data_IF_999565074938
#
_entry.id   IF_999565074938
#
_cell.length_a   1.000
_cell.length_b   1.000
_cell.length_c   1.000
_cell.angle_alpha   90.00
_cell.angle_beta   90.00
_cell.angle_gamma   90.00
#
_symmetry.space_group_name_H-M   'P 1'
#
loop_
_entity.id
_entity.type
_entity.pdbx_description
1 polymer ?
#
# COMPACT_ATOMS: atom_id res chain seq x y z
N UNK A 1 -9.72 41.35 -28.34
CA UNK A 1 -8.08 40.45 -28.00
C UNK A 1 -7.54 41.11 -26.59
N UNK A 2 -7.86 41.88 -25.94
CA UNK A 2 -7.62 42.09 -24.27
C UNK A 2 -7.96 41.05 -23.35
N UNK A 3 -9.78 40.16 -23.78
CA UNK A 3 -10.53 40.03 -22.75
C UNK A 3 -9.81 38.27 -22.76
N UNK A 4 -8.65 37.99 -23.24
CA UNK A 4 -8.06 36.24 -23.58
C UNK A 4 -6.75 36.85 -22.49
N UNK A 5 -6.27 37.80 -23.21
CA UNK A 5 -4.86 38.31 -21.76
C UNK A 5 -4.73 37.71 -20.14
N UNK A 6 -5.83 38.35 -19.82
CA UNK A 6 -6.39 38.22 -18.55
C UNK A 6 -6.44 36.94 -18.00
N UNK A 7 -7.35 35.68 -18.81
CA UNK A 7 -7.19 34.55 -17.83
C UNK A 7 -6.06 33.86 -18.24
N UNK A 8 -5.01 34.07 -18.76
CA UNK A 8 -3.76 33.61 -19.20
C UNK A 8 -3.04 34.09 -17.66
N UNK A 9 -3.16 34.98 -17.49
CA UNK A 9 -2.33 35.91 -16.36
C UNK A 9 -3.14 35.34 -14.61
N UNK A 10 -4.36 35.30 -14.95
CA UNK A 10 -5.00 34.51 -13.78
C UNK A 10 -5.05 33.26 -13.63
N UNK A 11 -4.67 32.54 -14.64
CA UNK A 11 -4.31 31.19 -14.93
C UNK A 11 -2.57 30.77 -14.01
N UNK A 12 -1.90 31.75 -14.73
CA UNK A 12 -0.39 31.28 -13.98
C UNK A 12 -0.50 32.12 -13.00
N UNK A 13 -1.25 33.20 -12.12
CA UNK A 13 -1.50 33.26 -10.56
C UNK A 13 -2.04 32.17 -9.58
N UNK A 14 -3.07 31.62 -10.79
CA UNK A 14 -3.76 30.67 -9.19
C UNK A 14 -2.95 29.38 -8.92
N UNK A 15 -2.57 28.93 -10.53
CA UNK A 15 -1.47 28.00 -10.33
C UNK A 15 -0.23 27.84 -9.58
N UNK A 16 0.49 29.13 -9.92
CA UNK A 16 1.58 29.29 -8.54
C UNK A 16 1.13 29.34 -7.14
N UNK A 17 0.15 30.17 -6.89
CA UNK A 17 -0.79 29.79 -5.34
C UNK A 17 -0.98 28.54 -4.67
N UNK A 18 -1.93 27.54 -5.75
CA UNK A 18 -2.01 26.51 -5.63
C UNK A 18 -0.88 25.45 -5.01
N UNK A 19 0.33 25.48 -5.96
CA UNK A 19 1.60 24.94 -5.35
C UNK A 19 2.30 25.24 -4.38
N UNK A 20 2.13 26.76 -4.00
CA UNK A 20 2.75 27.11 -2.79
C UNK A 20 1.89 27.38 -1.40
N UNK A 21 0.54 26.64 -1.43
CA UNK A 21 -0.48 26.30 -0.73
C UNK A 21 0.18 25.07 -0.54
N UNK A 22 0.00 23.62 -1.63
CA UNK A 22 0.34 22.57 -1.08
C UNK A 22 1.32 22.06 -0.75
N UNK A 23 2.73 22.70 -0.79
CA UNK A 23 3.78 22.88 -0.49
C UNK A 23 3.72 23.17 1.02
N UNK A 24 3.03 23.82 1.60
CA UNK A 24 2.90 24.76 2.76
C UNK A 24 2.18 23.81 3.59
N UNK A 25 1.15 23.29 3.39
CA UNK A 25 0.46 22.13 3.97
C UNK A 25 0.97 20.71 4.02
N UNK A 26 2.05 19.99 3.10
CA UNK A 26 2.83 18.83 3.18
C UNK A 26 3.87 19.60 3.68
N UNK A 27 4.65 21.08 4.00
CA UNK A 27 5.55 20.85 4.74
C UNK A 27 5.46 21.26 6.50
N UNK A 28 3.86 21.19 6.89
CA UNK A 28 3.87 21.47 8.11
C UNK A 28 2.96 20.26 8.47
N UNK A 29 2.13 19.15 8.01
CA UNK A 29 1.31 18.13 8.45
C UNK A 29 1.94 17.44 9.50
N UNK A 30 1.45 17.76 10.25
CA UNK A 30 1.58 16.41 11.35
C UNK A 30 1.04 14.74 11.38
N UNK A 31 1.84 13.79 11.32
CA UNK A 31 1.63 12.40 11.27
C UNK A 31 0.88 11.99 12.65
N UNK A 32 0.04 11.07 12.85
CA UNK A 32 -0.01 10.54 14.15
C UNK A 32 -0.11 8.91 14.01
N UNK A 33 1.39 8.72 13.93
CA UNK A 33 1.53 7.29 13.85
C UNK A 33 0.70 6.21 14.79
N UNK A 34 0.83 6.29 15.97
CA UNK A 34 -0.29 5.38 16.40
C UNK A 34 -1.72 5.32 16.38
N UNK A 35 -2.80 6.29 15.86
CA UNK A 35 -3.18 6.08 15.10
C UNK A 35 -3.51 5.55 13.93
N UNK A 36 -2.75 5.53 13.03
CA UNK A 36 -2.52 4.90 11.48
C UNK A 36 -2.29 3.52 12.25
N UNK A 37 -1.22 2.86 13.32
CA UNK A 37 -1.40 1.66 13.76
C UNK A 37 -2.88 1.02 13.92
N UNK A 38 -3.07 1.70 14.56
CA UNK A 38 -4.43 1.08 15.52
C UNK A 38 -5.81 1.00 13.95
N UNK A 39 -5.56 1.56 13.24
CA UNK A 39 -5.95 1.65 12.11
C UNK A 39 -6.33 0.33 11.38
N UNK A 40 -4.95 -0.06 11.53
CA UNK A 40 -4.71 -1.67 10.59
C UNK A 40 -5.80 -3.10 11.15
N UNK A 41 -6.12 -2.82 10.28
CA UNK A 41 -7.26 -4.39 10.37
C UNK A 41 -6.85 -5.60 10.07
N UNK A 42 -6.73 -7.10 11.04
CA UNK A 42 -6.15 -8.28 10.58
C UNK A 42 -6.75 -8.62 9.35
N UNK A 43 -8.59 -8.00 8.82
CA UNK A 43 -8.61 -8.82 7.58
C UNK A 43 -7.81 -8.38 6.57
N UNK A 44 -6.99 -7.13 6.55
CA UNK A 44 -6.38 -6.51 5.65
C UNK A 44 -4.79 -8.02 5.19
N UNK A 45 -4.56 -8.92 6.22
CA UNK A 45 -3.75 -9.53 6.06
C UNK A 45 -4.27 -10.97 5.08
N UNK A 46 -5.37 -11.12 4.76
CA UNK A 46 -6.24 -12.31 4.01
C UNK A 46 -5.44 -12.61 2.75
N UNK A 47 -5.33 -11.33 2.06
CA UNK A 47 -4.69 -11.68 0.95
C UNK A 47 -2.95 -12.50 0.82
N UNK A 48 -2.42 -12.17 1.85
CA UNK A 48 -1.40 -12.59 2.52
C UNK A 48 -1.36 -13.61 3.40
N UNK A 49 -2.76 -14.63 3.54
CA UNK A 49 -2.67 -15.92 4.19
C UNK A 49 -3.03 -16.74 2.28
N UNK A 50 -3.66 -15.95 1.43
CA UNK A 50 -3.84 -16.37 -0.03
C UNK A 50 -2.39 -16.62 -0.15
N UNK A 51 -1.86 -15.64 0.09
CA UNK A 51 0.09 -15.57 -1.03
C UNK A 51 0.56 -17.02 -0.10
N UNK A 52 0.89 -16.33 0.51
CA UNK A 52 1.19 -18.25 1.41
C UNK A 52 0.93 -19.63 0.93
N UNK A 53 -0.13 -19.68 0.34
CA UNK A 53 -0.32 -20.73 -0.32
C UNK A 53 0.16 -21.01 -1.51
N UNK A 54 -0.57 -19.48 -1.78
CA UNK A 54 -0.34 -20.06 -3.62
C UNK A 54 1.65 -20.22 -3.69
N UNK A 55 2.26 -19.89 -3.18
CA UNK A 55 3.34 -20.07 -2.80
C UNK A 55 4.22 -21.05 -2.33
N UNK A 56 3.10 -21.91 -1.82
CA UNK A 56 3.20 -23.55 -1.53
C UNK A 56 2.67 -24.41 -2.91
N UNK A 57 2.22 -23.57 -4.02
CA UNK A 57 1.73 -24.26 -5.12
C UNK A 57 0.37 -24.55 -5.43
N UNK A 58 -0.59 -23.73 -4.27
CA UNK A 58 -1.79 -23.81 -4.25
C UNK A 58 -2.41 -22.93 -5.82
N UNK A 59 -3.02 -23.55 -6.50
CA UNK A 59 -3.89 -21.79 -7.38
C UNK A 59 -4.25 -21.35 -6.61
N UNK A 60 -4.18 -19.71 -7.35
CA UNK A 60 -4.84 -18.62 -6.72
C UNK A 60 -6.66 -19.16 -6.29
N UNK A 61 -6.95 -19.03 -7.14
CA UNK A 61 -8.62 -19.02 -7.09
C UNK A 61 -8.32 -20.11 -5.57
N UNK A 62 -8.58 -21.36 -5.39
CA UNK A 62 -7.97 -22.22 -4.39
C UNK A 62 -7.85 -21.66 -3.12
N UNK A 63 -6.63 -21.02 -3.21
CA UNK A 63 -5.96 -20.33 -2.31
C UNK A 63 -6.90 -19.17 -1.76
N UNK A 64 -7.45 -18.22 -2.40
CA UNK A 64 -8.32 -16.92 -2.43
C UNK A 64 -9.77 -17.55 -1.45
N UNK A 65 -9.80 -18.66 -1.75
CA UNK A 65 -10.89 -19.58 -1.21
C UNK A 65 -10.99 -19.93 0.14
N UNK A 66 -9.57 -20.09 0.51
CA UNK A 66 -9.37 -20.88 1.60
C UNK A 66 -9.16 -20.13 2.23
N UNK A 67 -7.87 -18.86 2.20
CA UNK A 67 -8.24 -17.57 2.88
C UNK A 67 -10.16 -17.15 3.19
N UNK A 68 -10.90 -17.09 2.35
CA UNK A 68 -12.28 -16.29 2.35
C UNK A 68 -12.86 -17.34 3.63
N UNK A 69 -12.44 -18.64 3.67
CA UNK A 69 -12.82 -19.00 4.89
C UNK A 69 -12.13 -19.06 6.64
N UNK A 70 -10.98 -18.64 6.33
CA UNK A 70 -10.28 -18.18 7.60
C UNK A 70 -10.99 -17.18 7.75
N UNK A 71 -11.27 -16.23 7.34
CA UNK A 71 -12.07 -14.92 7.58
C UNK A 71 -13.27 -14.90 8.14
N UNK A 72 -14.05 -15.90 7.01
CA UNK A 72 -15.58 -16.20 8.03
C UNK A 72 -15.02 -17.13 9.57
N UNK A 73 -14.69 -18.00 9.77
CA UNK A 73 -13.66 -18.49 10.77
C UNK A 73 -13.33 -17.45 11.57
N UNK A 74 -12.89 -16.23 11.41
CA UNK A 74 -12.48 -15.61 12.52
C UNK A 74 -13.95 -14.31 12.66
N UNK A 75 -14.92 -14.17 11.95
CA UNK A 75 -16.09 -13.75 11.95
C UNK A 75 -17.09 -14.55 12.98
N UNK A 76 -17.17 -15.88 13.11
CA UNK A 76 -17.91 -16.98 13.49
C UNK A 76 -17.30 -16.88 14.65
N UNK A 77 -16.21 -17.08 14.60
CA UNK A 77 -15.39 -17.22 16.07
C UNK A 77 -15.52 -15.63 17.25
N UNK A 78 -15.87 -14.70 16.69
CA UNK A 78 -16.38 -13.32 17.11
C UNK A 78 -14.48 -13.10 17.59
N UNK A 79 -13.62 -13.29 17.03
CA UNK A 79 -12.12 -13.12 16.75
C UNK A 79 -11.05 -12.87 16.24
N UNK A 80 -10.70 -11.51 16.17
CA UNK A 80 -9.88 -10.70 14.99
C UNK A 80 -8.46 -12.23 14.11
N UNK A 81 -8.80 -12.27 12.73
CA UNK A 81 -8.11 -12.85 12.18
C UNK A 81 -6.89 -13.77 12.78
N UNK A 82 -5.96 -12.49 13.20
CA UNK A 82 -4.75 -12.74 13.57
C UNK A 82 -4.49 -13.36 15.11
N UNK A 83 -5.93 -13.48 15.83
CA UNK A 83 -5.82 -14.00 17.03
C UNK A 83 -6.49 -15.08 17.18
N UNK A 84 -6.42 -16.22 15.52
CA UNK A 84 -6.94 -17.58 15.57
C UNK A 84 -5.71 -18.52 16.15
N UNK A 85 -6.00 -19.24 15.95
CA UNK A 85 -4.94 -20.82 16.74
C UNK A 85 -4.43 -21.37 15.77
N UNK A 86 -3.50 -21.51 15.33
CA UNK A 86 -2.56 -22.09 14.51
C UNK A 86 -3.37 -23.67 14.07
N UNK A 87 -4.11 -24.20 15.02
CA UNK A 87 -4.72 -25.74 15.19
C UNK A 87 -6.05 -25.50 14.64
N UNK A 88 -6.54 -24.19 14.62
CA UNK A 88 -7.95 -23.68 13.93
C UNK A 88 -7.66 -23.64 12.35
N UNK A 89 -6.35 -22.71 12.34
CA UNK A 89 -6.45 -22.93 10.71
C UNK A 89 -5.88 -24.08 10.09
N UNK A 90 -5.34 -25.15 10.83
CA UNK A 90 -4.62 -26.43 9.93
C UNK A 90 -6.01 -27.43 9.86
N UNK A 91 -7.20 -27.39 11.00
CA UNK A 91 -8.37 -27.85 10.57
C UNK A 91 -9.03 -27.15 9.40
N UNK A 92 -8.89 -26.06 8.73
CA UNK A 92 -9.27 -25.60 7.43
C UNK A 92 -8.61 -25.90 6.37
N UNK A 93 -7.90 -26.36 6.21
CA UNK A 93 -6.72 -26.71 5.47
C UNK A 93 -5.29 -27.63 5.93
N UNK A 94 -4.85 -28.59 5.28
CA UNK A 94 -3.69 -29.30 5.43
C UNK A 94 -2.53 -28.73 5.26
N UNK A 95 -2.70 -27.88 4.27
CA UNK A 95 -1.52 -27.00 4.14
C UNK A 95 -0.85 -26.16 5.09
N UNK A 96 -1.13 -25.65 5.61
CA UNK A 96 -1.32 -24.50 6.85
C UNK A 96 -0.64 -25.43 8.10
N UNK A 97 1.07 -24.65 7.82
CA UNK A 97 2.27 -25.63 8.93
C UNK A 97 2.25 -24.18 9.91
N UNK A 98 3.18 -24.47 11.02
CA UNK A 98 3.28 -23.28 11.96
C UNK A 98 3.56 -21.61 11.70
N UNK A 99 4.37 -21.74 10.79
CA UNK A 99 4.63 -20.79 10.12
C UNK A 99 3.61 -19.52 9.82
N UNK A 100 2.42 -20.35 8.83
CA UNK A 100 0.96 -19.39 8.76
C UNK A 100 0.94 -18.17 10.04
N UNK A 101 1.02 -18.09 11.01
CA UNK A 101 1.35 -17.26 12.34
C UNK A 101 1.51 -16.23 11.85
N UNK A 102 3.18 -16.11 10.76
CA UNK A 102 3.79 -15.41 10.47
C UNK A 102 3.46 -14.71 9.42
N UNK A 103 2.19 -14.92 8.59
CA UNK A 103 1.28 -14.05 7.69
C UNK A 103 0.62 -12.99 8.12
N UNK A 104 0.33 -12.98 9.97
CA UNK A 104 -0.20 -11.98 10.50
C UNK A 104 0.67 -10.84 10.99
N UNK A 105 1.55 -10.15 10.25
CA UNK A 105 2.37 -9.37 10.65
C UNK A 105 2.92 -8.00 9.52
N UNK A 106 2.32 -6.80 9.72
CA UNK A 106 2.07 -5.95 8.93
C UNK A 106 3.33 -5.35 7.98
N UNK A 107 4.06 -5.76 9.13
CA UNK A 107 5.79 -5.24 8.63
C UNK A 107 6.51 -5.99 7.44
N UNK A 108 5.78 -7.65 7.58
CA UNK A 108 6.33 -8.42 6.50
C UNK A 108 5.36 -8.70 5.64
N UNK A 109 4.21 -7.75 5.50
CA UNK A 109 3.92 -8.06 4.20
C UNK A 109 3.66 -6.64 3.55
N UNK A 110 4.02 -5.85 4.63
CA UNK A 110 4.75 -4.86 3.53
C UNK A 110 6.12 -5.11 2.80
N UNK A 111 6.67 -5.64 3.62
CA UNK A 111 8.36 -6.03 2.73
C UNK A 111 8.10 -7.25 1.73
N UNK A 112 7.25 -8.10 1.30
CA UNK A 112 6.89 -8.61 0.75
C UNK A 112 6.59 -7.85 -0.83
N UNK A 113 6.09 -7.36 -0.97
CA UNK A 113 5.58 -6.11 -2.13
C UNK A 113 7.08 -5.65 -2.43
N UNK A 114 7.78 -6.09 -3.06
CA UNK A 114 9.24 -5.98 -3.91
C UNK A 114 9.15 -5.38 -4.92
N UNK A 115 8.33 -6.24 -5.90
CA UNK A 115 8.28 -5.57 -7.14
C UNK A 115 8.48 -4.32 -7.43
N UNK A 116 9.37 -3.61 -8.71
CA UNK A 116 9.67 -2.51 -8.98
C UNK A 116 7.91 -1.65 -8.69
N UNK A 117 8.08 -0.28 -7.93
CA UNK A 117 7.28 0.23 -7.27
C UNK A 117 6.28 0.07 -5.89
N UNK A 118 6.77 -1.21 -5.88
CA UNK A 118 6.24 -1.57 -4.47
C UNK A 118 6.29 -0.88 -3.02
N UNK A 119 5.81 -1.34 -2.56
CA UNK A 119 5.51 -0.52 -0.60
C UNK A 119 6.63 -1.43 0.30
N UNK A 120 7.67 -1.92 0.05
CA UNK A 120 8.71 -2.55 0.36
C UNK A 120 9.78 -1.38 0.90
N UNK A 121 10.36 -1.61 1.44
CA UNK A 121 11.49 -0.05 2.34
C UNK A 121 12.21 0.39 1.34
N UNK A 122 12.90 -0.62 0.70
CA UNK A 122 14.33 -0.35 -0.19
C UNK A 122 13.57 -0.19 -1.74
N UNK A 123 12.33 -0.83 -2.03
CA UNK A 123 11.57 0.09 -3.10
C UNK A 123 11.02 1.28 -2.98
N UNK A 124 10.57 1.69 -1.80
CA UNK A 124 10.95 3.06 -1.51
C UNK A 124 11.63 3.93 -1.59
N UNK A 125 12.76 3.31 -1.24
CA UNK A 125 14.26 4.35 -0.75
C UNK A 125 14.97 4.30 -2.42
N UNK A 126 14.31 3.16 -3.25
CA UNK A 126 14.96 3.60 -4.79
C UNK A 126 14.03 4.19 -5.65
N UNK A 127 12.74 4.75 -5.24
CA UNK A 127 11.70 5.73 -5.81
C UNK A 127 11.74 6.84 -5.44
N UNK A 128 12.41 7.40 -4.11
CA UNK A 128 12.92 8.52 -3.56
C UNK A 128 14.30 8.49 -4.22
N UNK A 129 15.28 7.93 -4.45
CA UNK A 129 16.37 8.66 -5.28
C UNK A 129 16.14 8.74 -6.46
N UNK A 130 15.23 7.98 -7.24
CA UNK A 130 14.94 8.18 -8.92
C UNK A 130 14.26 9.21 -9.18
N UNK A 131 13.20 9.64 -8.33
CA UNK A 131 12.45 11.11 -8.22
C UNK A 131 13.79 12.37 -7.94
N UNK A 132 14.63 12.46 -6.96
CA UNK A 132 16.04 12.98 -6.24
C UNK A 132 16.75 13.13 -7.88
N UNK A 133 16.90 12.25 -8.50
CA UNK A 133 17.53 12.22 -9.94
C UNK A 133 17.22 13.30 -11.04
N UNK A 134 15.90 12.84 -10.85
CA UNK A 134 15.00 13.70 -12.08
C UNK A 134 14.43 15.09 -11.68
N UNK A 135 14.80 15.52 -10.44
CA UNK A 135 14.71 16.90 -9.76
C UNK A 135 15.78 17.90 -10.34
N UNK A 136 17.13 17.26 -9.60
CA UNK A 136 18.37 17.23 -10.21
C UNK A 136 18.64 17.81 -11.62
N UNK A 137 18.01 16.62 -12.12
CA UNK A 137 18.90 16.82 -13.81
C UNK A 137 18.53 18.23 -14.53
N UNK A 138 19.63 18.85 -15.12
CA UNK A 138 19.49 20.02 -15.98
C UNK A 138 18.03 19.79 -17.27
N UNK A 139 17.11 20.72 -17.29
CA UNK A 139 15.95 20.59 -17.88
C UNK A 139 16.31 19.15 -18.68
N UNK A 140 14.62 18.37 -18.02
CA UNK A 140 13.89 17.67 -19.63
C UNK A 140 13.17 18.89 -19.83
N UNK A 141 13.25 19.35 -21.09
CA UNK A 141 11.98 20.44 -21.78
C UNK A 141 10.79 19.47 -21.50
N UNK A 142 9.88 19.88 -20.75
CA UNK A 142 8.74 19.79 -20.92
C UNK A 142 7.88 19.70 -21.92
N UNK A 143 8.31 19.04 -23.22
CA UNK A 143 7.81 19.47 -24.72
C UNK A 143 6.50 18.70 -24.55
N UNK A 144 5.21 19.46 -24.03
CA UNK A 144 4.41 18.91 -24.06
C UNK A 144 3.67 18.33 -25.87
N UNK A 145 3.78 17.20 -26.17
CA UNK A 145 3.67 16.81 -27.59
C UNK A 145 2.21 17.24 -27.90
N UNK A 146 1.58 18.30 -28.38
CA UNK A 146 0.88 18.37 -28.79
C UNK A 146 0.38 18.14 -30.09
#
# INVERSE_FOLDING_TARGET
>A
MQHISCWAEDLIIYSSADIQIAEGVLATLTTQPVKTKVALDPFMLAMDVADYLVRKGVLFPEAHHISGRCAELSETAGMPMNKLAYTRLRELDARFERDIMETFDYEKSMEMRSAKGGTRKQSVLGQIKGLKKILTSPSHSWSVKT
#
